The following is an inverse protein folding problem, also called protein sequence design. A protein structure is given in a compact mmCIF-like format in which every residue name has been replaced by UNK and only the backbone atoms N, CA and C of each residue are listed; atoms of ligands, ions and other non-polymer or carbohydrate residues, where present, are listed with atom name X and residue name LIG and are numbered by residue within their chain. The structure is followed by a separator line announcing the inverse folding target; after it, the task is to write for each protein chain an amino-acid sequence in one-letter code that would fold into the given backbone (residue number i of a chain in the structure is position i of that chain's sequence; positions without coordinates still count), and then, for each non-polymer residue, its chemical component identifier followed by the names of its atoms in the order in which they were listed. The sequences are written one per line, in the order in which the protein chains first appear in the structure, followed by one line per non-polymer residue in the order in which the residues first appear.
data_IF_454622790163
#
_entry.id   IF_454622790163
#
_cell.length_a   1.000
_cell.length_b   1.000
_cell.length_c   1.000
_cell.angle_alpha   90.00
_cell.angle_beta   90.00
_cell.angle_gamma   90.00
#
_symmetry.space_group_name_H-M   'P 1'
#
loop_
_entity.id
_entity.type
_entity.pdbx_description
1 polymer ?
#
# COMPACT_ATOMS: atom_id res chain seq x y z
N UNK A 1 3.97 7.36 -15.23
CA UNK A 1 3.67 5.83 -15.05
C UNK A 1 1.92 7.04 -14.59
N UNK A 2 1.25 7.37 -13.26
CA UNK A 2 0.04 7.19 -12.79
C UNK A 2 -0.77 8.37 -14.20
N UNK A 3 0.37 9.79 -14.50
CA UNK A 3 0.27 10.82 -15.51
C UNK A 3 0.02 10.01 -17.11
N UNK A 4 0.53 9.18 -17.04
CA UNK A 4 1.03 8.01 -18.46
C UNK A 4 -0.53 7.13 -18.77
N UNK A 5 -1.30 7.16 -17.32
CA UNK A 5 -2.70 6.59 -17.54
C UNK A 5 -3.58 7.30 -18.22
N UNK A 6 -3.78 8.78 -17.71
CA UNK A 6 -4.67 10.05 -17.40
C UNK A 6 -5.49 9.88 -15.96
N UNK A 7 -4.35 9.35 -15.26
CA UNK A 7 -5.18 9.89 -13.88
C UNK A 7 -5.54 11.42 -13.87
N UNK A 8 -6.71 11.54 -12.92
CA UNK A 8 -6.79 13.14 -12.49
C UNK A 8 -6.01 13.32 -11.38
N UNK A 9 -5.90 14.59 -11.13
CA UNK A 9 -5.08 14.90 -10.03
C UNK A 9 -5.52 14.81 -8.46
N UNK A 10 -6.56 14.44 -8.37
CA UNK A 10 -7.21 13.29 -7.28
C UNK A 10 -6.63 12.24 -6.89
N UNK A 11 -7.01 11.17 -8.04
CA UNK A 11 -5.99 10.12 -8.24
C UNK A 11 -4.51 10.00 -8.04
N UNK A 12 -4.10 11.10 -8.69
CA UNK A 12 -2.11 11.00 -8.45
C UNK A 12 -2.16 11.37 -7.03
N UNK A 13 -2.59 12.53 -6.64
CA UNK A 13 -3.01 12.27 -5.39
C UNK A 13 -2.82 11.17 -4.07
N UNK A 14 -3.81 10.36 -4.53
CA UNK A 14 -4.52 8.89 -3.68
C UNK A 14 -3.13 8.37 -4.00
N UNK A 15 -2.69 7.70 -5.36
CA UNK A 15 -1.59 7.06 -5.37
C UNK A 15 -0.05 7.26 -4.48
N UNK A 16 -0.11 8.33 -4.76
CA UNK A 16 1.43 9.09 -4.24
C UNK A 16 1.37 8.63 -3.14
N UNK A 17 0.38 8.76 -2.37
CA UNK A 17 0.45 8.68 -0.25
C UNK A 17 -0.23 7.60 -0.45
N UNK A 18 -0.86 6.75 -1.18
CA UNK A 18 -0.73 5.22 -0.68
C UNK A 18 0.83 4.73 -0.84
N UNK A 19 1.04 5.16 -1.98
CA UNK A 19 2.77 4.02 -2.26
C UNK A 19 3.84 4.39 -0.83
N UNK A 20 3.62 5.67 -0.55
CA UNK A 20 4.57 6.74 0.48
C UNK A 20 4.34 5.92 1.56
N UNK A 21 3.27 5.59 2.28
CA UNK A 21 3.06 5.03 3.62
C UNK A 21 3.24 3.61 3.01
N UNK A 22 2.87 2.88 1.98
CA UNK A 22 3.24 1.47 2.27
C UNK A 22 5.25 1.41 2.14
N UNK A 23 5.49 2.00 1.28
CA UNK A 23 7.21 1.82 1.56
C UNK A 23 7.31 1.88 2.80
N UNK A 24 6.80 3.49 3.37
CA UNK A 24 7.18 3.43 4.97
C UNK A 24 6.93 2.37 5.93
N UNK A 25 5.76 1.98 5.70
CA UNK A 25 5.45 0.80 6.51
C UNK A 25 6.62 -0.41 6.67
N UNK A 26 7.29 -0.72 5.49
CA UNK A 26 7.77 -2.04 4.97
C UNK A 26 9.27 -1.32 5.00
N UNK A 27 9.75 -0.30 5.58
CA UNK A 27 11.14 0.72 5.87
C UNK A 27 10.96 0.58 7.75
N UNK A 28 9.82 0.76 8.27
CA UNK A 28 10.27 1.56 9.65
C UNK A 28 9.99 -0.20 10.28
N UNK A 29 8.34 -0.70 9.74
CA UNK A 29 7.87 -2.35 10.11
C UNK A 29 9.06 -3.66 10.01
N UNK A 30 8.99 -3.18 8.80
CA UNK A 30 9.62 -4.51 7.68
C UNK A 30 11.28 -4.50 7.64
N UNK A 31 11.90 -3.75 8.17
CA UNK A 31 13.01 -3.84 8.17
C UNK A 31 14.27 -3.49 6.64
N UNK A 32 12.61 -2.88 5.41
CA UNK A 32 13.30 -2.60 4.24
C UNK A 32 12.42 -3.90 3.35
N UNK A 33 12.44 -3.44 2.37
CA UNK A 33 11.38 -4.37 1.04
C UNK A 33 12.06 -4.00 -0.05
N UNK A 34 10.58 -3.93 -1.28
CA UNK A 34 10.51 -4.06 -2.61
C UNK A 34 9.52 -3.43 -2.65
N UNK A 35 9.45 -2.79 -3.62
CA UNK A 35 8.36 -1.71 -4.13
C UNK A 35 8.19 -1.97 -5.64
N UNK A 36 7.48 -2.52 -5.81
CA UNK A 36 6.78 -2.79 -7.35
C UNK A 36 5.48 -2.10 -8.29
N UNK A 37 5.21 -1.39 -8.55
CA UNK A 37 4.54 -0.24 -10.17
C UNK A 37 4.13 -0.90 -10.91
N UNK A 38 3.31 -1.92 -11.32
CA UNK A 38 2.26 -2.10 -12.43
C UNK A 38 1.59 -1.20 -13.13
N UNK A 39 1.31 -1.10 -14.59
CA UNK A 39 0.11 -0.75 -15.45
C UNK A 39 -0.65 -1.88 -15.25
N UNK A 40 -2.24 -1.68 -15.09
CA UNK A 40 -3.13 -3.24 -14.96
C UNK A 40 -3.99 -2.18 -16.48
N UNK A 41 -3.31 -3.33 -17.58
CA UNK A 41 -4.55 -3.21 -18.99
C UNK A 41 -5.31 -3.93 -18.82
N UNK A 42 -6.80 -4.03 -19.46
CA UNK A 42 -8.29 -5.02 -19.90
C UNK A 42 -9.25 -4.06 -19.68
N UNK A 43 -9.78 -4.74 -19.54
CA UNK A 43 -11.31 -4.16 -19.76
C UNK A 43 -11.50 -2.46 -19.17
N UNK A 44 -10.53 -2.21 -17.86
CA UNK A 44 -9.84 -1.09 -17.42
C UNK A 44 -8.43 -0.51 -17.03
N UNK A 45 -8.52 0.35 -17.08
CA UNK A 45 -7.19 0.61 -16.83
C UNK A 45 -6.61 1.29 -15.46
N UNK A 46 -5.66 0.73 -14.68
CA UNK A 46 -5.21 0.56 -13.52
C UNK A 46 -3.77 0.66 -13.14
N UNK A 47 -3.32 1.76 -11.79
CA UNK A 47 -1.76 1.27 -10.94
C UNK A 47 -2.18 0.26 -10.12
N UNK A 48 -1.42 -0.40 -10.10
CA UNK A 48 -1.26 -1.53 -9.16
C UNK A 48 -0.08 -0.87 -8.03
N UNK A 49 -0.34 -1.16 -6.93
CA UNK A 49 1.59 -1.34 -6.05
C UNK A 49 1.73 -2.77 -4.82
N UNK A 50 2.39 -2.99 -5.23
CA UNK A 50 2.98 -4.23 -4.64
C UNK A 50 3.99 -3.67 -3.91
N UNK A 51 4.31 -3.42 -2.49
CA UNK A 51 5.10 -3.98 -1.25
C UNK A 51 5.36 -5.05 -0.40
N UNK A 52 6.73 -5.39 -0.80
CA UNK A 52 7.15 -6.90 0.03
C UNK A 52 8.48 -6.44 1.06
N UNK A 53 7.99 -6.96 2.20
CA UNK A 53 8.99 -6.96 2.74
C UNK A 53 9.25 -8.53 3.82
N UNK A 54 10.58 -8.47 4.11
CA UNK A 54 10.91 -10.00 4.69
C UNK A 54 10.87 -9.92 6.59
N UNK A 55 10.39 -8.91 6.96
CA UNK A 55 10.16 -8.10 8.09
C UNK A 55 9.21 -9.29 9.33
N UNK A 56 9.12 -8.77 10.82
CA UNK A 56 8.48 -9.49 11.31
C UNK A 56 7.12 -10.23 11.22
N UNK A 57 6.28 -9.23 10.19
CA UNK A 57 5.06 -9.66 9.62
C UNK A 57 4.15 -8.78 10.49
N UNK A 58 3.18 -9.12 10.79
CA UNK A 58 2.29 -8.35 11.41
C UNK A 58 1.29 -9.19 12.31
N UNK A 59 1.36 -9.68 13.39
CA UNK A 59 0.61 -10.33 14.34
C UNK A 59 -0.95 -10.76 14.25
N UNK A 60 -0.93 -8.94 14.70
CA UNK A 60 -2.65 -9.01 14.50
C UNK A 60 -3.46 -7.80 12.79
N UNK A 61 -3.10 -8.64 12.15
CA UNK A 61 -3.78 -7.37 10.88
C UNK A 61 -4.80 -7.02 11.16
N UNK A 62 -5.68 -7.53 11.70
CA UNK A 62 -7.43 -6.77 12.09
C UNK A 62 -6.91 -5.82 12.39
N UNK A 63 -6.16 -5.66 13.57
CA UNK A 63 -5.76 -4.31 14.57
C UNK A 63 -5.14 -3.18 13.25
N UNK A 64 -4.17 -3.72 13.09
CA UNK A 64 -3.21 -3.24 11.63
C UNK A 64 -3.84 -2.14 10.95
N UNK A 65 -5.21 -2.90 10.55
CA UNK A 65 -6.49 -1.78 9.44
C UNK A 65 -7.06 -1.14 10.11
N UNK A 66 -7.25 -1.31 11.24
CA UNK A 66 -8.12 -0.30 11.53
C UNK A 66 -7.68 1.44 11.82
N UNK A 67 -8.54 2.38 12.33
CA UNK A 67 -8.15 3.58 11.42
C UNK A 67 -7.67 4.33 13.14
N UNK A 68 -6.60 5.13 12.51
CA UNK A 68 -5.32 5.47 13.59
C UNK A 68 -4.62 4.81 14.61
N UNK A 69 -4.88 3.45 13.99
CA UNK A 69 -3.94 2.80 14.64
C UNK A 69 -2.62 2.43 13.49
N UNK A 70 -1.62 3.17 14.24
CA UNK A 70 -0.25 3.02 13.52
C UNK A 70 0.42 2.80 14.91
N UNK A 71 1.77 2.26 14.54
CA UNK A 71 2.80 2.10 15.50
C UNK A 71 4.10 2.78 15.58
N UNK A 72 3.56 3.81 14.61
CA UNK A 72 4.84 4.48 13.43
C UNK A 72 4.36 6.26 13.40
N UNK A 73 5.20 7.10 13.44
CA UNK A 73 4.91 8.13 13.01
C UNK A 73 5.00 8.38 11.71
N UNK A 74 3.81 8.11 10.84
CA UNK A 74 3.62 8.30 9.19
C UNK A 74 3.22 9.91 8.40
N UNK A 75 2.58 10.13 7.33
CA UNK A 75 1.29 10.66 7.28
C UNK A 75 0.08 10.77 7.41
N UNK A 76 0.18 9.85 8.88
CA UNK A 76 -1.46 9.99 9.78
C UNK A 76 -2.57 8.96 9.41
N UNK A 77 -2.04 7.78 7.93
CA UNK A 77 -2.84 7.35 7.59
C UNK A 77 -3.21 5.85 8.07
N UNK A 78 -1.12 5.23 7.88
CA UNK A 78 -1.41 3.69 8.23
C UNK A 78 -1.95 2.91 7.29
N UNK A 79 -2.25 1.78 7.45
CA UNK A 79 -2.86 0.38 6.76
C UNK A 79 -4.57 0.98 6.49
N UNK A 80 -4.46 1.06 7.02
CA UNK A 80 -6.50 1.70 7.31
C UNK A 80 -6.74 2.39 6.28
N UNK A 81 -6.08 3.91 5.98
CA UNK A 81 -5.89 4.81 5.53
C UNK A 81 -5.60 4.83 4.38
N UNK A 82 -5.02 3.91 3.42
CA UNK A 82 -3.93 3.54 2.50
C UNK A 82 -5.23 2.74 1.81
N UNK A 83 -6.27 1.66 2.66
CA UNK A 83 -7.14 0.75 2.07
C UNK A 83 -7.95 1.61 1.52
N UNK A 84 -8.36 3.14 1.94
CA UNK A 84 -9.45 4.07 1.53
C UNK A 84 -9.44 4.40 0.17
N UNK A 85 -7.81 4.97 0.14
CA UNK A 85 -7.35 5.58 -0.98
C UNK A 85 -7.52 4.79 -2.43
N UNK A 86 -7.37 3.23 -2.00
CA UNK A 86 -7.37 2.83 -3.22
C UNK A 86 -8.72 1.93 -3.81
N UNK A 87 -8.61 1.18 -4.67
CA UNK A 87 -10.09 0.19 -5.21
C UNK A 87 -10.00 -1.25 -4.84
N UNK A 88 -9.20 -1.58 -4.86
CA UNK A 88 -9.01 -3.05 -4.50
C UNK A 88 -7.50 -2.76 -3.26
N UNK A 89 -7.39 -3.48 -2.26
CA UNK A 89 -6.41 -3.49 -1.14
C UNK A 89 -6.29 -5.23 -0.53
N UNK A 90 -5.21 -5.77 -1.07
CA UNK A 90 -5.13 -6.73 0.01
C UNK A 90 -3.70 -7.03 0.47
N UNK A 91 -3.71 -7.53 2.02
CA UNK A 91 -2.63 -7.46 2.55
C UNK A 91 -2.10 -9.24 3.07
N UNK A 92 -1.24 -10.03 2.69
CA UNK A 92 -0.48 -10.77 2.58
C UNK A 92 0.60 -10.89 4.22
N UNK A 93 0.74 -11.73 5.05
CA UNK A 93 1.32 -11.66 5.98
C UNK A 93 1.51 -12.63 7.08
N UNK A 94 2.64 -13.17 7.20
CA UNK A 94 3.16 -14.57 8.23
C UNK A 94 3.93 -13.89 9.53
N UNK A 95 3.69 -13.71 10.51
CA UNK A 95 4.09 -13.30 11.88
C UNK A 95 5.37 -13.94 11.85
N UNK A 96 6.67 -13.06 11.86
CA UNK A 96 7.92 -13.71 11.59
C UNK A 96 8.66 -13.86 10.81
N UNK A 97 7.98 -13.88 9.72
CA UNK A 97 8.48 -14.27 8.16
C UNK A 97 8.59 -12.88 7.26
N UNK A 98 6.80 -12.36 6.38
CA UNK A 98 6.99 -11.42 5.49
C UNK A 98 5.77 -10.71 6.06
N UNK A 99 5.62 -9.25 5.61
CA UNK A 99 4.47 -8.83 4.66
C UNK A 99 4.46 -8.23 3.23
N UNK A 100 3.38 -9.04 2.67
CA UNK A 100 3.29 -8.34 1.33
C UNK A 100 1.80 -7.94 1.61
N UNK A 101 1.82 -6.56 1.07
CA UNK A 101 0.64 -5.65 0.46
C UNK A 101 0.34 -5.26 -1.55
N UNK A 102 -0.72 -5.32 -1.57
CA UNK A 102 -1.34 -5.46 -3.22
C UNK A 102 -2.16 -4.40 -3.26
N UNK A 103 -2.13 -3.02 -3.29
CA UNK A 103 -3.00 -2.10 -3.46
C UNK A 103 -3.45 -1.47 -5.16
N UNK A 104 -4.20 -1.51 -5.36
CA UNK A 104 -4.76 -1.11 -7.08
C UNK A 104 -5.40 -0.35 -6.64
N UNK A 105 -5.42 1.54 -8.07
CA UNK A 105 -6.68 2.41 -7.88
C UNK A 105 -6.50 1.99 -9.57
N UNK A 106 -7.68 1.92 -10.07
CA UNK A 106 -8.43 1.99 -11.43
C UNK A 106 -9.02 3.63 -12.10
N UNK A 107 -8.31 3.39 -12.95
CA UNK A 107 -8.96 5.19 -13.32
C UNK A 107 -10.32 5.17 -13.69
#
# INVERSE_FOLDING_TARGET
MAIGIGFGLVDQTKVVTAASELARNALVHGGGGEARLEILQGARTGLQITVEDTGPGIPNLELALLDGYSTANGLGLGLGGTRRLMHEFQVSTEPGVYTRVVAVRWK
#
